data_IF_899841934815
#
_entry.id   IF_899841934815
#
_cell.length_a   1.000
_cell.length_b   1.000
_cell.length_c   1.000
_cell.angle_alpha   90.00
_cell.angle_beta   90.00
_cell.angle_gamma   90.00
#
_symmetry.space_group_name_H-M   'P 1'
#
loop_
_entity.id
_entity.type
_entity.pdbx_description
1 polymer ?
#
# COMPACT_ATOMS: atom_id res chain seq x y z
N UNK A 1 -43.61 20.55 -15.02
CA UNK A 1 -42.49 20.89 -15.38
C UNK A 1 -41.05 20.59 -13.93
N UNK A 2 -42.21 21.14 -12.76
CA UNK A 2 -40.74 20.78 -11.87
C UNK A 2 -40.60 19.91 -11.23
N UNK A 3 -41.44 18.50 -11.22
CA UNK A 3 -41.66 16.95 -10.93
C UNK A 3 -41.14 16.16 -12.03
N UNK A 4 -40.11 16.47 -13.06
CA UNK A 4 -39.42 15.36 -13.87
C UNK A 4 -37.86 15.68 -13.80
N UNK A 5 -37.71 16.78 -12.98
CA UNK A 5 -36.43 17.43 -12.99
C UNK A 5 -35.41 16.50 -11.81
N UNK A 6 -36.35 16.02 -10.22
CA UNK A 6 -36.15 15.26 -9.46
C UNK A 6 -36.37 13.85 -9.73
N UNK A 7 -36.51 13.34 -10.59
CA UNK A 7 -36.43 11.85 -11.03
C UNK A 7 -35.07 11.58 -12.45
N UNK A 8 -34.49 12.51 -12.57
CA UNK A 8 -32.98 12.59 -13.29
C UNK A 8 -32.25 12.64 -12.74
N UNK A 9 -32.22 13.10 -11.06
CA UNK A 9 -31.41 13.25 -10.53
C UNK A 9 -31.36 12.01 -9.54
N UNK A 10 -32.05 11.40 -9.54
CA UNK A 10 -32.56 10.00 -8.29
C UNK A 10 -31.80 8.81 -9.46
N UNK A 11 -31.64 8.91 -10.36
CA UNK A 11 -31.50 7.84 -11.30
C UNK A 11 -29.98 7.69 -11.62
N UNK A 12 -29.44 8.78 -10.90
CA UNK A 12 -27.87 8.73 -11.35
C UNK A 12 -26.58 8.07 -9.97
N UNK A 13 -27.64 7.41 -8.80
CA UNK A 13 -27.35 7.53 -7.83
C UNK A 13 -27.19 5.42 -8.08
N UNK A 14 -27.08 4.87 -8.78
CA UNK A 14 -27.58 3.52 -9.24
C UNK A 14 -26.01 2.73 -10.39
N UNK A 15 -24.68 3.77 -10.43
CA UNK A 15 -23.36 3.07 -11.28
C UNK A 15 -23.26 2.17 -10.50
N UNK A 16 -24.23 0.42 -9.84
CA UNK A 16 -22.85 -0.01 -9.08
C UNK A 16 -21.65 -0.39 -10.19
N UNK A 17 -20.51 0.34 -9.21
CA UNK A 17 -19.86 -0.46 -9.98
C UNK A 17 -19.05 -1.10 -9.19
N UNK A 18 -19.12 -2.64 -10.31
CA UNK A 18 -18.97 -3.64 -9.98
C UNK A 18 -17.66 -3.96 -9.03
N UNK A 19 -17.36 -4.49 -7.64
CA UNK A 19 -17.06 -3.81 -6.60
C UNK A 19 -15.64 -4.52 -6.66
N UNK A 20 -14.83 -3.95 -7.06
CA UNK A 20 -12.97 -3.72 -7.28
C UNK A 20 -13.01 -3.56 -5.48
N UNK A 21 -13.27 -3.93 -4.49
CA UNK A 21 -13.38 -3.56 -3.49
C UNK A 21 -11.93 -4.54 -2.84
N UNK A 22 -10.95 -4.32 -2.26
CA UNK A 22 -10.31 -5.16 -1.59
C UNK A 22 -9.72 -4.31 -0.23
N UNK A 23 -10.66 -5.23 1.06
CA UNK A 23 -10.02 -5.05 2.31
C UNK A 23 -9.33 -6.30 2.61
N UNK A 24 -8.21 -6.12 3.47
CA UNK A 24 -7.35 -7.53 3.82
C UNK A 24 -6.91 -7.01 5.14
N UNK A 25 -6.36 -7.94 5.69
CA UNK A 25 -5.51 -8.08 6.81
C UNK A 25 -4.56 -9.05 6.60
N UNK A 26 -3.23 -8.55 6.88
CA UNK A 26 -1.80 -9.32 6.49
C UNK A 26 -1.11 -9.86 7.48
N UNK A 27 -0.31 -10.88 8.52
CA UNK A 27 0.32 -10.87 9.18
C UNK A 27 1.52 -11.61 8.90
N UNK A 28 2.58 -10.86 9.23
CA UNK A 28 4.04 -10.90 8.35
C UNK A 28 4.94 -11.68 9.08
N UNK A 29 5.64 -12.68 9.22
CA UNK A 29 7.08 -13.18 10.23
C UNK A 29 7.74 -12.72 9.33
N UNK A 30 9.10 -12.12 9.84
CA UNK A 30 10.12 -11.06 9.37
C UNK A 30 11.05 -11.36 10.09
N UNK A 31 12.32 -12.13 8.59
CA UNK A 31 13.14 -12.66 8.93
C UNK A 31 14.38 -11.61 8.95
N UNK A 32 14.34 -10.79 8.74
CA UNK A 32 15.41 -9.46 9.10
C UNK A 32 16.31 -9.33 10.42
N UNK A 33 15.76 -9.97 11.69
CA UNK A 33 16.39 -9.60 12.74
C UNK A 33 17.10 -11.01 12.46
N UNK A 34 16.70 -12.05 11.62
CA UNK A 34 17.66 -13.18 11.08
C UNK A 34 18.92 -13.14 10.35
N UNK A 35 18.47 -12.54 9.68
CA UNK A 35 19.34 -12.23 8.26
C UNK A 35 20.33 -11.12 8.36
N UNK A 36 19.98 -10.12 9.51
CA UNK A 36 20.84 -8.86 9.77
C UNK A 36 21.09 -8.72 10.80
N UNK A 37 21.49 -10.12 11.53
CA UNK A 37 21.45 -10.09 13.16
C UNK A 37 22.66 -8.71 14.29
N UNK A 38 23.41 -8.61 13.21
CA UNK A 38 24.67 -6.97 13.72
C UNK A 38 23.50 -5.56 13.57
N UNK A 39 22.84 -5.44 12.77
CA UNK A 39 22.51 -4.60 12.19
C UNK A 39 20.84 -4.40 13.03
N UNK A 40 20.36 -5.19 12.82
CA UNK A 40 18.28 -5.39 12.97
C UNK A 40 17.76 -6.47 14.17
N UNK A 41 18.74 -6.39 15.61
CA UNK A 41 18.42 -7.24 16.65
C UNK A 41 17.06 -6.66 17.45
N UNK A 42 17.11 -5.19 16.89
CA UNK A 42 15.36 -5.18 17.81
C UNK A 42 14.62 -5.31 16.79
N UNK A 43 14.62 -5.36 15.23
CA UNK A 43 13.54 -5.75 14.31
C UNK A 43 12.24 -6.51 14.90
N UNK A 44 11.20 -5.71 15.33
CA UNK A 44 9.98 -6.62 15.37
C UNK A 44 10.26 -8.01 14.42
N UNK A 45 9.41 -8.82 15.12
CA UNK A 45 9.44 -10.00 14.37
C UNK A 45 8.13 -10.33 13.62
N UNK A 46 6.75 -9.50 13.93
CA UNK A 46 5.60 -9.17 13.36
C UNK A 46 5.20 -8.15 12.80
N UNK A 47 4.57 -8.23 11.97
CA UNK A 47 3.80 -7.21 11.68
C UNK A 47 2.77 -7.42 11.35
N UNK A 48 1.61 -6.74 11.18
CA UNK A 48 0.35 -6.82 10.75
C UNK A 48 -0.26 -5.49 10.32
N UNK A 49 -0.75 -5.77 8.57
CA UNK A 49 -0.96 -4.91 7.91
C UNK A 49 -2.94 -5.07 7.66
N UNK A 50 -3.43 -4.03 8.03
CA UNK A 50 -5.12 -3.53 7.59
C UNK A 50 -4.66 -2.81 6.30
N UNK A 51 -5.08 -3.00 5.05
CA UNK A 51 -4.91 -2.78 3.58
C UNK A 51 -7.00 -2.64 3.30
N UNK A 52 -6.85 -1.87 2.62
CA UNK A 52 -8.01 -1.26 1.91
C UNK A 52 -7.88 -0.20 0.50
N UNK A 53 -8.45 -0.58 -0.77
CA UNK A 53 -8.88 -0.17 -2.02
C UNK A 53 -10.58 -0.27 -2.05
N UNK A 54 -10.79 1.23 -2.31
CA UNK A 54 -12.29 1.20 -2.80
C UNK A 54 -12.76 2.44 -3.84
N UNK A 55 -12.37 1.84 -4.85
CA UNK A 55 -12.84 3.12 -5.98
C UNK A 55 -14.47 3.61 -5.54
N UNK A 56 -14.53 4.98 -6.06
CA UNK A 56 -16.04 5.38 -6.25
C UNK A 56 -15.71 6.16 -7.31
N UNK A 57 -17.03 6.98 -7.59
CA UNK A 57 -17.90 7.83 -8.53
C UNK A 57 -16.56 9.19 -8.94
N UNK A 58 -16.08 9.08 -7.77
CA UNK A 58 -14.85 10.29 -7.77
C UNK A 58 -13.38 10.36 -7.99
N UNK A 59 -12.94 8.35 -7.80
CA UNK A 59 -11.72 8.42 -8.18
C UNK A 59 -11.47 7.08 -7.09
N UNK A 60 -10.32 7.21 -6.31
CA UNK A 60 -10.51 5.91 -5.85
C UNK A 60 -9.25 5.97 -4.14
N UNK A 61 -9.87 5.42 -3.43
CA UNK A 61 -9.06 5.69 -1.96
C UNK A 61 -8.52 4.21 -1.84
N UNK A 62 -7.02 4.39 -1.41
CA UNK A 62 -6.32 3.65 -0.73
C UNK A 62 -5.84 4.08 0.55
N UNK A 63 -5.71 3.25 1.35
CA UNK A 63 -4.93 3.29 2.74
C UNK A 63 -4.35 1.32 3.53
N UNK A 64 -3.25 1.81 4.37
CA UNK A 64 -2.99 0.85 5.21
C UNK A 64 -2.32 1.29 6.30
N UNK A 65 -2.73 0.29 7.39
CA UNK A 65 -2.19 0.61 9.05
C UNK A 65 -1.02 -0.72 8.46
N UNK A 66 0.28 -0.18 9.31
CA UNK A 66 1.44 -1.63 9.41
C UNK A 66 1.13 -0.96 11.30
N UNK A 67 0.91 -2.69 12.08
CA UNK A 67 1.28 -2.63 13.55
C UNK A 67 2.64 -3.29 13.37
N UNK A 68 3.39 -2.80 14.40
CA UNK A 68 4.62 -4.14 14.38
C UNK A 68 4.83 -4.58 15.76
N UNK A 69 4.82 -5.39 16.16
CA UNK A 69 5.28 -6.04 17.73
C UNK A 69 6.37 -6.84 17.92
N UNK A 70 6.62 -6.12 19.34
CA UNK A 70 7.39 -6.83 20.03
C UNK A 70 6.72 -7.86 21.27
N UNK A 71 7.65 -8.44 22.22
CA UNK A 71 7.14 -8.84 23.47
C UNK A 71 6.39 -7.76 23.90
N UNK A 72 6.53 -6.83 24.56
CA UNK A 72 5.44 -5.93 24.99
C UNK A 72 5.01 -5.31 24.20
N UNK A 73 4.26 -5.69 23.15
CA UNK A 73 3.12 -5.89 22.54
C UNK A 73 3.59 -4.44 21.27
N UNK A 74 1.99 -3.89 20.74
CA UNK A 74 2.52 -3.10 19.46
C UNK A 74 3.36 -1.86 20.20
N UNK A 75 4.41 -1.83 19.33
CA UNK A 75 5.90 -1.20 19.58
C UNK A 75 5.50 0.09 18.47
N UNK A 76 5.02 -0.38 17.53
CA UNK A 76 4.78 1.07 16.35
C UNK A 76 3.34 0.78 15.32
N UNK A 77 3.04 2.08 15.17
CA UNK A 77 1.87 2.09 14.17
C UNK A 77 2.05 2.70 13.05
N UNK A 78 2.04 2.50 11.57
CA UNK A 78 2.80 3.34 10.66
C UNK A 78 1.00 3.45 9.62
N UNK A 79 0.94 4.69 9.08
CA UNK A 79 -0.67 4.45 8.26
C UNK A 79 -0.20 5.78 7.04
N UNK A 80 -0.81 5.23 6.16
CA UNK A 80 -0.59 6.15 4.63
C UNK A 80 -2.54 6.27 4.27
N UNK A 81 -2.47 6.88 3.87
CA UNK A 81 -3.85 7.47 3.10
C UNK A 81 -3.59 8.08 1.80
N UNK A 82 -3.92 7.43 0.72
CA UNK A 82 -3.76 8.40 -0.87
C UNK A 82 -5.33 8.49 -1.27
N UNK A 83 -5.35 9.55 -1.57
CA UNK A 83 -6.45 9.40 -2.89
C UNK A 83 -6.79 10.33 -3.92
N UNK A 84 -6.75 9.52 -5.08
CA UNK A 84 -6.89 10.01 -6.21
C UNK A 84 -8.48 10.37 -6.28
N UNK A 85 -8.30 11.92 -7.26
CA UNK A 85 -9.57 12.39 -7.90
C UNK A 85 -9.42 12.60 -9.59
N UNK A 86 -10.47 12.24 -9.51
CA UNK A 86 -10.70 11.68 -11.12
C UNK A 86 -11.97 12.12 -11.43
N UNK A 87 -12.47 13.06 -12.47
CA UNK A 87 -13.15 13.78 -12.70
C UNK A 87 -13.49 13.94 -14.39
N UNK A 88 -12.81 13.23 -15.08
CA UNK A 88 -12.36 13.12 -16.42
C UNK A 88 -11.80 11.63 -16.68
N UNK A 89 -12.52 11.26 -18.21
CA UNK A 89 -12.22 10.51 -18.79
C UNK A 89 -10.75 9.68 -19.26
N UNK A 90 -9.92 10.49 -19.21
CA UNK A 90 -7.93 10.18 -19.45
C UNK A 90 -7.28 9.28 -18.21
N UNK A 91 -6.26 8.98 -18.39
CA UNK A 91 -5.22 7.80 -18.00
C UNK A 91 -5.18 8.56 -16.63
N UNK A 92 -4.79 10.19 -16.60
CA UNK A 92 -4.49 10.45 -15.27
C UNK A 92 -5.50 10.75 -14.12
N UNK A 93 -4.88 10.76 -13.08
CA UNK A 93 -5.65 11.17 -11.55
C UNK A 93 -4.95 12.19 -10.98
N UNK A 94 -5.53 13.53 -10.28
CA UNK A 94 -5.22 14.12 -9.20
C UNK A 94 -4.36 12.93 -7.80
N UNK A 95 -3.27 12.97 -7.22
CA UNK A 95 -2.76 12.54 -6.21
C UNK A 95 -2.58 13.58 -5.12
N UNK A 96 -3.03 12.61 -3.86
CA UNK A 96 -3.11 13.87 -2.56
C UNK A 96 -3.17 12.19 -1.50
N UNK A 97 -2.29 12.54 -0.58
CA UNK A 97 -1.61 11.58 0.23
C UNK A 97 -0.73 12.13 1.85
N UNK A 98 -1.29 11.47 3.04
CA UNK A 98 -0.72 11.41 4.19
C UNK A 98 -0.21 10.73 4.56
N UNK A 99 1.56 10.39 4.82
CA UNK A 99 1.58 9.55 5.63
C UNK A 99 2.46 9.83 7.04
N UNK A 100 2.11 9.33 7.96
CA UNK A 100 2.57 9.22 9.40
C UNK A 100 2.06 8.23 10.55
N UNK A 101 2.75 8.62 11.64
CA UNK A 101 2.12 7.19 12.95
C UNK A 101 2.88 7.59 14.32
N UNK A 102 3.04 6.46 14.81
CA UNK A 102 3.84 6.33 16.21
C UNK A 102 4.93 5.12 16.45
N UNK A 103 5.58 5.55 16.87
CA UNK A 103 6.17 4.16 17.57
C UNK A 103 6.23 4.73 19.36
N UNK A 104 6.70 3.53 20.11
CA UNK A 104 7.34 4.15 21.85
C UNK A 104 8.11 4.77 21.37
N UNK A 105 7.63 6.18 22.11
CA UNK A 105 8.84 7.08 22.39
C UNK A 105 8.78 8.75 21.55
N UNK A 106 7.89 8.67 20.25
CA UNK A 106 8.16 9.20 19.43
C UNK A 106 6.87 8.99 18.11
N UNK A 107 6.39 10.38 17.47
CA UNK A 107 6.03 10.20 16.35
C UNK A 107 6.68 10.49 14.91
N UNK A 108 6.32 9.48 13.94
CA UNK A 108 6.88 9.81 12.58
C UNK A 108 6.34 11.16 12.29
N UNK A 109 7.43 11.78 11.64
CA UNK A 109 7.09 12.94 10.75
C UNK A 109 5.94 12.69 9.92
N UNK A 110 5.37 13.84 9.83
CA UNK A 110 3.80 14.02 8.67
C UNK A 110 4.54 14.16 7.37
N UNK A 111 4.04 13.56 6.71
CA UNK A 111 4.37 13.89 5.58
C UNK A 111 2.82 14.05 4.67
N UNK A 112 3.15 14.98 3.75
CA UNK A 112 1.98 15.07 2.66
C UNK A 112 2.53 15.28 1.51
N UNK A 113 1.79 14.62 0.46
CA UNK A 113 2.35 13.95 -0.85
C UNK A 113 1.12 14.85 -1.83
N UNK A 114 1.13 15.88 -2.61
CA UNK A 114 0.56 15.98 -3.54
C UNK A 114 1.27 15.23 -5.17
N UNK A 115 0.23 15.09 -5.81
CA UNK A 115 1.01 14.57 -7.60
C UNK A 115 -0.05 14.21 -8.61
N UNK A 116 0.36 13.40 -9.44
CA UNK A 116 -0.30 13.22 -10.81
C UNK A 116 0.06 11.59 -10.90
N UNK A 117 -1.11 10.51 -11.02
CA UNK A 117 -0.85 9.24 -10.73
C UNK A 117 -1.30 8.79 -12.48
N UNK A 118 -0.69 8.06 -13.27
CA UNK A 118 -1.14 7.40 -14.34
C UNK A 118 -1.38 5.93 -13.69
N UNK A 119 -2.45 5.44 -14.58
CA UNK A 119 -3.03 4.49 -14.35
C UNK A 119 -3.19 3.34 -15.49
N UNK A 120 -2.83 2.46 -15.57
CA UNK A 120 -3.29 1.57 -16.34
C UNK A 120 -3.42 -0.34 -15.92
N UNK A 121 -4.68 -0.04 -16.23
CA UNK A 121 -5.63 -1.72 -16.06
C UNK A 121 -5.66 -2.15 -17.18
N UNK A 122 -5.56 -3.72 -17.62
CA UNK A 122 -5.82 -4.36 -18.64
C UNK A 122 -7.32 -4.83 -18.49
N UNK A 123 -8.28 -5.25 -19.58
CA UNK A 123 -9.34 -4.83 -19.87
C UNK A 123 -10.46 -6.03 -19.24
N UNK A 124 -9.64 -6.83 -18.62
CA UNK A 124 -9.88 -8.00 -17.57
C UNK A 124 -9.73 -7.51 -16.10
N UNK A 125 -9.10 -6.73 -16.05
CA UNK A 125 -8.61 -6.15 -14.32
C UNK A 125 -7.62 -7.15 -13.64
N UNK A 126 -7.24 -8.18 -14.85
CA UNK A 126 -6.27 -8.93 -13.91
C UNK A 126 -4.60 -8.81 -13.73
N UNK A 127 -4.22 -7.67 -14.38
CA UNK A 127 -3.03 -6.62 -14.37
C UNK A 127 -3.27 -5.45 -14.46
N UNK A 128 -2.52 -4.55 -13.31
CA UNK A 128 -2.42 -3.29 -13.45
C UNK A 128 -1.19 -2.70 -13.04
N UNK A 129 -0.93 -1.56 -13.22
CA UNK A 129 0.07 -0.75 -12.78
C UNK A 129 -0.36 0.66 -12.67
N UNK A 130 0.32 2.10 -11.67
CA UNK A 130 0.13 2.74 -11.76
C UNK A 130 1.89 3.46 -11.60
N UNK A 131 1.64 4.69 -11.88
CA UNK A 131 3.12 5.51 -12.04
C UNK A 131 2.38 7.42 -11.34
N UNK A 132 3.38 7.23 -10.20
CA UNK A 132 3.02 8.78 -9.39
C UNK A 132 4.24 9.50 -8.86
N UNK A 133 3.94 10.71 -9.60
CA UNK A 133 5.11 11.42 -9.68
C UNK A 133 4.59 12.43 -8.49
N UNK A 134 5.34 12.87 -7.17
CA UNK A 134 4.90 14.04 -6.73
C UNK A 134 5.65 14.60 -5.56
N UNK A 135 5.37 15.83 -5.63
CA UNK A 135 6.16 16.82 -4.38
C UNK A 135 5.42 16.60 -3.45
N UNK A 136 6.34 15.63 -2.03
CA UNK A 136 6.43 15.39 -0.88
C UNK A 136 6.86 16.53 0.35
N UNK A 137 6.02 16.93 1.03
CA UNK A 137 6.39 17.66 2.01
C UNK A 137 6.21 16.77 3.77
N UNK A 138 7.93 16.89 4.26
CA UNK A 138 7.96 16.30 5.38
C UNK A 138 7.80 16.88 6.27
N UNK A 139 7.16 17.51 7.19
CA UNK A 139 6.39 18.79 8.60
C UNK A 139 8.21 18.10 9.51
N UNK A 140 8.46 19.35 10.00
CA UNK A 140 9.55 19.66 11.00
C UNK A 140 10.93 18.96 10.38
N UNK A 141 11.16 17.91 9.35
CA UNK A 141 12.81 18.04 8.54
C UNK A 141 13.32 18.94 8.31
N UNK A 142 14.52 18.73 8.24
CA UNK A 142 15.61 20.70 8.07
C UNK A 142 15.45 20.92 6.95
N UNK A 143 15.24 19.94 5.84
CA UNK A 143 14.71 20.24 3.95
C UNK A 143 13.79 19.35 3.73
N UNK A 144 12.48 20.31 4.28
CA UNK A 144 11.23 20.29 4.40
C UNK A 144 11.04 19.17 3.08
N UNK A 145 11.19 20.42 2.02
CA UNK A 145 10.70 20.26 0.50
C UNK A 145 11.26 19.00 -0.24
N UNK A 146 10.85 17.85 -1.02
CA UNK A 146 10.99 16.69 -1.62
C UNK A 146 10.78 16.29 -2.55
N UNK A 147 10.77 15.18 -3.34
CA UNK A 147 9.82 14.72 -4.68
C UNK A 147 9.76 13.25 -4.11
N UNK A 148 8.90 12.50 -4.15
CA UNK A 148 8.55 10.79 -4.83
C UNK A 148 8.06 10.52 -5.69
N UNK A 149 8.53 9.47 -6.39
CA UNK A 149 8.28 8.25 -7.25
C UNK A 149 8.18 7.25 -7.38
N UNK A 150 6.39 6.94 -6.95
CA UNK A 150 5.63 5.95 -6.82
C UNK A 150 5.58 5.07 -7.61
N UNK A 151 5.98 3.64 -7.53
CA UNK A 151 5.07 2.63 -8.80
C UNK A 151 4.54 1.43 -8.09
N UNK A 152 3.05 1.26 -8.21
CA UNK A 152 2.44 0.12 -7.58
C UNK A 152 2.22 -0.93 -8.77
N UNK A 153 1.63 -2.36 -8.39
CA UNK A 153 1.65 -3.13 -9.59
C UNK A 153 0.35 -4.34 -8.51
N UNK A 154 -0.74 -5.06 -9.40
CA UNK A 154 -0.99 -6.10 -9.51
C UNK A 154 -0.99 -6.68 -10.44
N UNK A 155 -1.08 -8.50 -10.49
CA UNK A 155 -1.36 -9.38 -11.43
C UNK A 155 -1.70 -10.34 -11.06
N UNK A 156 -3.08 -10.66 -11.25
CA UNK A 156 -3.82 -11.64 -10.67
C UNK A 156 -3.23 -13.05 -12.25
N UNK A 157 -2.68 -14.29 -11.39
CA UNK A 157 -2.80 -15.03 -12.47
C UNK A 157 -3.17 -16.68 -12.51
N UNK A 158 -2.90 -17.67 -13.21
CA UNK A 158 -3.70 -18.86 -12.67
C UNK A 158 -5.13 -19.34 -12.55
N UNK A 159 -5.76 -18.24 -13.33
CA UNK A 159 -7.42 -18.39 -12.87
C UNK A 159 -7.22 -17.44 -10.99
N UNK A 160 -6.55 -16.62 -10.64
CA UNK A 160 -6.51 -16.06 -9.80
C UNK A 160 -6.15 -17.00 -8.70
N UNK A 161 -5.83 -17.87 -9.01
CA UNK A 161 -4.75 -18.57 -7.79
C UNK A 161 -3.34 -18.37 -7.37
N UNK A 162 -2.97 -17.66 -8.27
CA UNK A 162 -1.97 -16.65 -7.98
C UNK A 162 -1.97 -15.03 -7.97
N UNK A 163 -1.19 -14.51 -7.05
CA UNK A 163 -1.19 -12.56 -6.91
C UNK A 163 0.12 -12.42 -6.80
N UNK A 164 0.54 -11.24 -7.90
CA UNK A 164 1.65 -10.39 -7.47
C UNK A 164 1.99 -9.47 -7.52
N UNK A 165 2.12 -8.25 -6.65
CA UNK A 165 1.34 -7.22 -6.21
C UNK A 165 2.55 -6.87 -5.03
N UNK A 166 2.66 -4.86 -5.05
CA UNK A 166 3.22 -4.65 -4.67
C UNK A 166 3.78 -3.07 -5.09
N UNK A 167 4.84 -2.50 -4.26
CA UNK A 167 4.99 -0.65 -4.33
C UNK A 167 6.56 -1.00 -4.35
N UNK A 168 6.99 0.46 -5.52
CA UNK A 168 8.25 0.29 -5.56
C UNK A 168 8.69 2.20 -5.30
N UNK A 169 8.66 3.00 -4.30
CA UNK A 169 8.96 4.31 -4.07
C UNK A 169 10.22 4.56 -3.93
N UNK A 170 10.80 6.02 -4.91
CA UNK A 170 11.72 6.54 -4.42
C UNK A 170 11.76 7.90 -4.54
N UNK A 171 12.67 8.38 -3.64
CA UNK A 171 12.17 9.99 -2.72
C UNK A 171 13.50 10.37 -2.62
N UNK A 172 13.17 11.81 -2.50
CA UNK A 172 14.53 12.57 -1.91
C UNK A 172 14.26 12.57 -0.16
N UNK A 173 15.12 12.21 0.70
CA UNK A 173 15.05 12.66 2.05
C UNK A 173 16.42 13.02 2.10
N UNK A 174 16.85 14.22 3.35
CA UNK A 174 18.51 14.16 3.63
C UNK A 174 18.56 13.57 4.86
N UNK A 175 19.17 12.15 5.12
CA UNK A 175 19.53 11.75 6.32
C UNK A 175 20.81 12.02 6.21
N UNK A 176 21.09 11.23 7.31
CA UNK A 176 22.72 11.30 8.06
C UNK A 176 23.98 10.27 6.86
N UNK A 177 23.18 9.60 6.01
CA UNK A 177 23.54 8.83 5.29
C UNK A 177 23.40 8.74 3.99
N UNK A 178 22.43 9.76 3.51
CA UNK A 178 22.25 9.93 2.04
C UNK A 178 21.30 10.82 1.87
N UNK A 179 21.04 10.50 0.60
CA UNK A 179 19.93 12.09 -0.36
C UNK A 179 18.70 11.61 -0.98
N UNK A 180 18.95 10.36 -0.96
CA UNK A 180 17.48 9.40 -1.48
C UNK A 180 17.28 8.14 -0.39
N UNK A 181 16.21 8.01 -0.72
CA UNK A 181 15.28 6.53 0.21
C UNK A 181 14.73 5.83 -0.94
N UNK A 182 15.05 4.51 -1.13
CA UNK A 182 14.32 3.72 -1.65
C UNK A 182 13.80 2.72 -1.00
N UNK A 183 12.37 1.81 -1.20
CA UNK A 183 11.72 0.96 -0.66
C UNK A 183 10.66 0.11 -1.07
N UNK A 184 10.78 -1.09 -1.40
CA UNK A 184 9.74 -1.75 -2.20
C UNK A 184 10.09 -2.98 -1.62
N UNK A 185 8.30 -3.01 -1.85
CA UNK A 185 7.81 -4.80 -1.01
C UNK A 185 7.06 -5.58 -1.81
N UNK A 186 7.05 -6.08 -2.69
CA UNK A 186 6.79 -7.19 -3.83
C UNK A 186 5.96 -8.06 -3.00
N UNK A 187 5.06 -8.83 -3.04
CA UNK A 187 3.82 -9.18 -2.63
C UNK A 187 4.01 -10.51 -3.58
N UNK A 188 3.57 -12.03 -2.76
CA UNK A 188 3.75 -13.57 -3.71
C UNK A 188 2.46 -13.56 -2.81
N UNK A 189 1.04 -14.27 -3.66
CA UNK A 189 -0.08 -14.81 -2.98
C UNK A 189 -0.30 -16.18 -3.44
N UNK A 190 -0.76 -16.91 -2.72
CA UNK A 190 -1.36 -18.20 -2.82
C UNK A 190 -2.51 -18.07 -2.27
N UNK A 191 -3.43 -17.70 -3.40
CA UNK A 191 -5.32 -18.04 -2.76
C UNK A 191 -5.39 -19.01 -2.86
N UNK A 192 -6.04 -19.86 -1.59
CA UNK A 192 -6.50 -20.82 -1.31
C UNK A 192 -7.42 -21.15 -1.55
N UNK A 193 -8.92 -20.54 -1.80
CA UNK A 193 -10.40 -20.44 -2.49
C UNK A 193 -10.20 -21.13 -3.81
N UNK A 194 -8.88 -20.76 -4.63
CA UNK A 194 -9.04 -21.15 -5.67
C UNK A 194 -8.70 -22.48 -6.06
N UNK A 195 -8.11 -23.74 -5.05
CA UNK A 195 -7.48 -24.79 -5.45
C UNK A 195 -8.92 -25.76 -4.90
N UNK A 196 -8.83 -26.38 -6.09
CA UNK A 196 -10.12 -27.48 -6.03
C UNK A 196 -10.41 -28.40 -4.32
N UNK A 197 -11.47 -28.31 -4.08
CA UNK A 197 -11.40 -29.18 -2.55
C UNK A 197 -11.55 -28.22 -1.50
N UNK A 198 -11.33 -26.54 -1.72
CA UNK A 198 -11.18 -25.67 -0.66
C UNK A 198 -12.72 -24.91 -1.18
N UNK A 199 -13.34 -24.73 -0.13
CA UNK A 199 -14.61 -23.77 0.71
C UNK A 199 -13.90 -22.10 -0.43
N UNK A 200 -15.36 -22.04 -1.42
CA UNK A 200 -15.15 -20.80 -1.91
C UNK A 200 -15.52 -19.30 -1.04
N UNK A 201 -15.58 -19.69 0.23
CA UNK A 201 -15.42 -18.75 1.04
C UNK A 201 -14.53 -18.59 1.93
N UNK A 202 -13.54 -19.15 1.86
CA UNK A 202 -12.50 -19.54 2.56
C UNK A 202 -10.99 -18.44 2.44
N UNK A 203 -11.00 -17.42 2.04
CA UNK A 203 -10.56 -16.00 1.90
C UNK A 203 -8.95 -15.47 2.34
N UNK A 204 -8.63 -17.02 2.74
CA UNK A 204 -7.16 -16.99 3.08
C UNK A 204 -6.21 -17.33 2.15
N UNK A 205 -5.55 -16.25 2.10
CA UNK A 205 -3.96 -16.41 1.07
C UNK A 205 -2.75 -16.61 2.09
N UNK A 206 -1.94 -17.65 1.01
CA UNK A 206 -0.78 -17.50 1.96
C UNK A 206 0.46 -17.49 1.11
N UNK A 207 1.64 -16.75 1.63
CA UNK A 207 2.99 -15.61 0.68
C UNK A 207 3.65 -15.29 1.19
N UNK A 208 4.52 -14.56 0.53
CA UNK A 208 5.57 -13.56 1.08
C UNK A 208 5.55 -12.31 0.73
N UNK A 209 6.13 -11.51 1.56
CA UNK A 209 6.84 -9.75 0.65
C UNK A 209 8.59 -10.25 0.77
N UNK A 210 8.80 -9.50 0.03
CA UNK A 210 10.71 -9.30 0.38
C UNK A 210 10.52 -7.89 0.01
N UNK A 211 10.87 -7.01 1.74
CA UNK A 211 11.34 -5.89 1.72
C UNK A 211 12.60 -5.09 0.70
N UNK A 212 12.95 -4.34 -0.12
CA UNK A 212 14.00 -3.97 -0.39
C UNK A 212 14.26 -2.99 0.09
N UNK A 213 15.58 -2.42 0.54
CA UNK A 213 15.27 -0.96 1.14
C UNK A 213 16.33 -0.77 1.08
N UNK A 214 17.00 0.78 0.61
CA UNK A 214 17.95 1.72 0.45
C UNK A 214 18.41 3.04 1.47
N UNK A 215 18.58 3.01 2.53
CA UNK A 215 18.90 4.25 3.48
C UNK A 215 17.40 4.25 4.25
N UNK A 216 16.43 3.38 4.47
CA UNK A 216 15.23 3.40 4.75
C UNK A 216 15.71 2.87 6.51
N UNK A 217 14.42 3.95 7.04
CA UNK A 217 14.22 3.73 8.40
C UNK A 217 15.14 3.82 9.75
N UNK A 218 16.16 5.21 9.22
CA UNK A 218 17.58 5.19 10.23
C UNK A 218 18.40 4.41 10.20
N UNK A 219 18.23 3.57 8.84
CA UNK A 219 19.66 2.51 8.68
C UNK A 219 20.41 3.34 7.38
N UNK A 220 21.72 2.70 7.72
CA UNK A 220 22.32 2.90 6.29
C UNK A 220 22.84 1.52 5.55
N UNK A 221 22.61 1.83 4.27
CA UNK A 221 22.86 0.92 2.81
C UNK A 221 21.88 -0.02 2.63
N UNK A 222 21.84 -1.54 1.80
CA UNK A 222 20.59 -1.77 1.51
C UNK A 222 20.54 -2.88 1.91
N UNK A 223 18.76 -3.52 2.31
CA UNK A 223 18.55 -4.48 2.86
C UNK A 223 17.69 -5.29 2.06
N UNK A 224 17.87 -6.76 2.34
CA UNK A 224 16.27 -7.49 1.65
C UNK A 224 16.36 -8.15 2.44
N UNK A 225 14.88 -8.03 3.18
CA UNK A 225 14.24 -8.94 4.18
C UNK A 225 12.84 -9.31 3.93
N UNK A 226 13.08 -11.32 3.52
CA UNK A 226 11.68 -11.54 2.73
C UNK A 226 11.02 -11.50 4.60
N UNK A 227 9.67 -12.19 4.07
CA UNK A 227 8.24 -12.61 5.01
C UNK A 227 7.68 -13.78 4.72
N UNK A 228 7.65 -14.84 6.01
CA UNK A 228 6.15 -15.26 5.71
C UNK A 228 5.17 -14.84 5.66
N UNK A 229 4.26 -14.71 4.92
CA UNK A 229 2.94 -14.17 5.29
C UNK A 229 1.67 -14.87 5.06
N UNK A 230 0.51 -14.56 6.00
CA UNK A 230 -0.99 -15.12 5.78
C UNK A 230 -1.71 -13.41 5.30
N UNK A 231 -2.27 -13.53 4.55
CA UNK A 231 -3.29 -12.58 4.18
C UNK A 231 -5.06 -13.27 4.25
N UNK A 232 -5.63 -12.16 5.00
CA UNK A 232 -7.13 -12.73 4.87
C UNK A 232 -8.00 -11.53 4.18
N UNK A 233 -8.86 -12.17 3.15
CA UNK A 233 -9.23 -11.11 2.46
C UNK A 233 -11.13 -10.63 2.79
N UNK A 234 -11.86 -9.73 3.63
CA UNK A 234 -12.95 -9.61 3.83
C UNK A 234 -13.55 -8.90 2.76
N UNK A 235 -15.02 -9.89 2.48
CA UNK A 235 -16.04 -10.12 1.84
C UNK A 235 -17.07 -8.90 2.25
#
# INVERSE_FOLDING_TARGET
MKKIISALFLCMLLSAVPELQAQNIQLHYDFGRSLYDKDLKGRPLLTSTVEKFHPDNWGSTYFFIDMDYTSEGVAAAYWEIARELKFWKGPFSAHLEYNGGLAKGFSYNNAYLAGATYTYNNASFSRGFTLTAMYKYIQKHRSPNNFQLTGTWYMNFCKNLLTFSGFADWWREETNYGKTIFLSEPQFWVNLNRIKGVNKNFNLSVGSEVELSNNFGGRDGFYVIPTLALKWTLN
#
